data_IF_303528082307
#
_entry.id   IF_303528082307
#
_cell.length_a   1.000
_cell.length_b   1.000
_cell.length_c   1.000
_cell.angle_alpha   90.00
_cell.angle_beta   90.00
_cell.angle_gamma   90.00
#
_symmetry.space_group_name_H-M   'P 1'
#
loop_
_entity.id
_entity.type
_entity.pdbx_description
1 polymer ?
#
# COMPACT_ATOMS: atom_id res chain seq x y z
N UNK A 1 -20.21 -19.61 1.86
CA UNK A 1 -19.94 -18.83 2.95
C UNK A 1 -18.61 -17.57 2.39
N UNK A 2 -18.86 -16.89 1.96
CA UNK A 2 -17.54 -16.07 0.92
C UNK A 2 -16.74 -14.89 1.96
N UNK A 3 -15.64 -15.25 2.11
CA UNK A 3 -14.85 -14.06 3.06
C UNK A 3 -14.01 -13.35 1.91
N UNK A 4 -14.38 -11.47 2.64
CA UNK A 4 -13.30 -10.41 1.56
C UNK A 4 -12.81 -9.80 2.43
N UNK A 5 -11.81 -9.12 1.61
CA UNK A 5 -10.98 -8.37 2.20
C UNK A 5 -11.42 -6.93 1.56
N UNK A 6 -11.82 -5.95 2.88
CA UNK A 6 -12.49 -4.74 2.02
C UNK A 6 -12.52 -3.35 2.82
N UNK A 7 -12.48 -2.30 2.25
CA UNK A 7 -12.39 -1.22 2.81
C UNK A 7 -13.35 -1.16 3.58
N UNK A 8 -13.32 -0.68 4.98
CA UNK A 8 -14.56 -0.30 5.91
C UNK A 8 -14.23 1.32 6.10
N UNK A 9 -15.22 2.00 5.78
CA UNK A 9 -14.98 3.12 5.91
C UNK A 9 -15.54 3.80 7.28
N UNK A 10 -14.64 4.52 8.16
CA UNK A 10 -14.03 5.22 9.40
C UNK A 10 -13.93 6.71 8.48
N UNK A 11 -14.33 7.61 9.71
CA UNK A 11 -13.85 9.12 9.83
C UNK A 11 -15.44 9.71 9.09
N UNK A 12 -15.08 11.19 9.18
CA UNK A 12 -16.42 12.40 9.05
C UNK A 12 -16.32 12.52 7.37
N UNK A 13 -17.40 13.01 7.38
CA UNK A 13 -17.89 13.57 5.56
C UNK A 13 -16.29 14.37 5.15
N UNK A 14 -15.89 14.42 4.25
CA UNK A 14 -14.59 14.80 3.27
C UNK A 14 -12.94 14.62 4.20
N UNK A 15 -13.31 13.69 5.19
CA UNK A 15 -12.34 12.65 5.41
C UNK A 15 -12.26 11.55 6.10
N UNK A 16 -12.48 11.12 4.78
CA UNK A 16 -12.48 9.47 5.11
C UNK A 16 -11.21 8.78 5.36
N UNK A 17 -11.51 7.72 6.43
CA UNK A 17 -10.46 6.74 6.94
C UNK A 17 -10.67 5.49 6.66
N UNK A 18 -10.09 4.41 6.32
CA UNK A 18 -10.64 3.74 5.93
C UNK A 18 -9.83 1.96 6.91
N UNK A 19 -10.40 1.57 7.04
CA UNK A 19 -9.70 -0.02 8.16
C UNK A 19 -9.71 -1.09 6.96
N UNK A 20 -9.13 -1.70 6.65
CA UNK A 20 -9.12 -2.44 6.03
C UNK A 20 -9.18 -4.25 6.74
N UNK A 21 -9.78 -4.80 6.45
CA UNK A 21 -10.94 -5.65 7.15
C UNK A 21 -11.39 -6.83 6.76
N UNK A 22 -11.23 -8.31 7.30
CA UNK A 22 -11.61 -9.23 6.85
C UNK A 22 -12.86 -9.39 7.12
N UNK A 23 -13.88 -9.37 6.22
CA UNK A 23 -15.76 -9.49 6.46
C UNK A 23 -16.61 -10.57 5.35
N UNK A 24 -17.59 -11.36 6.05
CA UNK A 24 -18.75 -11.73 5.05
C UNK A 24 -19.30 -11.00 4.11
N UNK A 25 -18.95 -11.81 2.66
CA UNK A 25 -19.36 -10.78 1.59
C UNK A 25 -20.47 -10.29 1.56
N UNK A 26 -21.42 -10.85 2.30
CA UNK A 26 -23.28 -10.04 2.39
C UNK A 26 -23.39 -9.70 3.77
N UNK A 27 -22.24 -8.94 4.17
CA UNK A 27 -22.68 -8.25 5.95
C UNK A 27 -22.44 -6.87 5.07
N UNK A 28 -23.09 -5.69 5.71
CA UNK A 28 -22.87 -4.30 5.24
C UNK A 28 -21.51 -3.89 5.53
N UNK A 29 -21.44 -2.93 4.75
CA UNK A 29 -20.50 -2.32 4.24
C UNK A 29 -19.19 -2.13 5.56
N UNK A 30 -20.00 -1.47 6.67
CA UNK A 30 -19.39 -0.81 7.76
C UNK A 30 -20.03 -1.53 9.09
N UNK A 31 -20.11 -2.99 8.90
CA UNK A 31 -20.69 -3.59 10.11
C UNK A 31 -19.21 -4.00 10.59
N UNK A 32 -20.02 -4.13 12.11
CA UNK A 32 -18.19 -5.14 13.00
C UNK A 32 -17.87 -6.33 11.88
N UNK A 33 -16.68 -6.31 11.29
CA UNK A 33 -15.88 -7.62 10.85
C UNK A 33 -15.59 -8.73 11.71
N UNK A 34 -14.84 -9.37 11.26
CA UNK A 34 -14.16 -10.58 11.67
C UNK A 34 -12.65 -10.34 12.04
N UNK A 35 -12.16 -9.58 11.69
CA UNK A 35 -10.60 -8.75 12.06
C UNK A 35 -10.64 -7.57 11.29
N UNK A 36 -9.90 -6.70 11.65
CA UNK A 36 -9.56 -5.68 11.45
C UNK A 36 -7.86 -5.97 11.29
N UNK A 37 -7.12 -5.85 9.67
CA UNK A 37 -6.14 -6.20 9.31
C UNK A 37 -5.22 -5.03 9.73
N UNK A 38 -5.58 -3.69 9.54
CA UNK A 38 -5.21 -2.44 9.31
C UNK A 38 -5.90 -1.21 8.88
N UNK A 39 -4.97 -0.28 8.61
CA UNK A 39 -5.96 0.86 8.80
C UNK A 39 -5.33 1.83 7.15
N UNK A 40 -5.74 2.75 6.26
CA UNK A 40 -5.66 3.20 4.76
C UNK A 40 -5.68 4.26 5.04
N UNK A 41 -5.30 5.79 4.88
CA UNK A 41 -5.37 7.27 4.97
C UNK A 41 -5.35 7.11 3.59
N UNK A 42 -6.23 7.85 2.59
CA UNK A 42 -6.36 8.14 1.41
C UNK A 42 -5.79 9.30 0.99
N UNK A 43 -5.56 10.33 1.61
CA UNK A 43 -5.24 11.34 1.64
C UNK A 43 -3.85 11.77 1.75
N UNK A 44 -3.05 11.49 0.92
CA UNK A 44 -1.43 11.90 0.62
C UNK A 44 -0.80 12.91 1.20
N UNK A 45 -0.09 12.80 2.10
CA UNK A 45 0.61 13.25 3.04
C UNK A 45 1.94 13.72 2.55
N UNK A 46 2.62 14.93 2.86
CA UNK A 46 3.89 15.41 2.83
C UNK A 46 4.35 14.84 4.10
N UNK A 47 5.96 14.25 3.55
CA UNK A 47 6.70 13.44 4.42
C UNK A 47 6.99 14.24 5.57
N UNK A 48 7.05 14.09 6.05
CA UNK A 48 7.42 14.90 7.86
C UNK A 48 8.57 15.63 7.59
N UNK A 49 8.32 17.22 7.07
CA UNK A 49 10.05 17.66 6.93
C UNK A 49 10.67 17.25 8.14
N UNK A 50 11.51 16.62 7.54
CA UNK A 50 13.28 16.70 8.58
C UNK A 50 13.39 18.19 8.75
N UNK A 51 14.23 18.65 9.63
CA UNK A 51 15.02 19.92 9.62
C UNK A 51 15.89 20.68 8.46
N UNK A 52 15.83 19.84 8.00
CA UNK A 52 16.52 20.20 6.02
C UNK A 52 15.31 20.55 5.03
N UNK A 53 15.26 21.66 4.55
CA UNK A 53 14.76 22.21 3.79
C UNK A 53 14.19 21.30 3.03
N UNK A 54 12.97 20.45 2.67
CA UNK A 54 12.15 19.78 1.82
C UNK A 54 11.97 20.04 0.98
N UNK A 55 12.37 21.34 0.46
CA UNK A 55 12.16 21.52 -0.98
C UNK A 55 13.90 21.85 -1.92
N UNK A 56 15.31 20.87 -1.54
CA UNK A 56 16.25 21.07 -1.85
C UNK A 56 16.74 19.69 -1.68
N UNK A 57 17.80 19.26 -2.59
CA UNK A 57 18.32 17.81 -2.55
C UNK A 57 19.79 18.00 -3.21
N UNK A 58 20.86 17.93 -2.97
CA UNK A 58 22.46 17.68 -3.77
C UNK A 58 22.12 16.64 -4.93
N UNK A 59 22.62 17.04 -5.82
CA UNK A 59 22.32 15.60 -6.69
C UNK A 59 23.90 15.17 -6.50
N UNK A 60 24.12 14.11 -7.46
CA UNK A 60 25.75 13.56 -7.27
C UNK A 60 26.92 14.26 -7.96
N UNK A 61 26.77 15.43 -8.33
CA UNK A 61 27.47 16.82 -8.76
C UNK A 61 27.19 17.90 -7.61
N UNK A 62 26.68 17.36 -6.50
CA UNK A 62 26.92 18.68 -5.86
C UNK A 62 26.02 19.83 -5.83
N UNK A 63 25.39 19.57 -7.21
CA UNK A 63 24.31 20.83 -7.48
C UNK A 63 22.63 20.70 -6.29
N UNK A 64 22.81 21.84 -6.20
CA UNK A 64 21.52 22.11 -4.84
C UNK A 64 20.37 22.15 -6.37
N UNK A 65 19.29 21.36 -6.10
CA UNK A 65 18.34 21.29 -7.05
C UNK A 65 16.90 21.26 -6.24
N UNK A 66 15.77 22.40 -6.83
CA UNK A 66 14.50 21.99 -6.31
C UNK A 66 14.27 21.19 -6.74
N UNK A 67 13.66 20.17 -5.25
CA UNK A 67 12.70 18.77 -4.85
C UNK A 67 11.88 18.91 -4.26
N UNK A 68 10.67 18.54 -4.45
CA UNK A 68 9.37 18.81 -4.51
C UNK A 68 8.90 17.03 -4.00
N UNK A 69 8.82 16.92 -2.37
CA UNK A 69 8.81 16.12 -2.08
C UNK A 69 6.93 14.75 -2.36
N UNK A 70 7.68 14.05 -2.75
CA UNK A 70 6.40 13.06 -3.23
C UNK A 70 5.26 12.85 -2.14
N UNK A 71 4.29 13.26 -2.28
CA UNK A 71 3.27 12.62 -1.01
C UNK A 71 3.29 11.35 -1.37
N UNK A 72 2.87 10.94 0.42
CA UNK A 72 2.97 9.24 -0.04
C UNK A 72 1.58 9.40 0.95
N UNK A 73 1.01 8.04 0.58
CA UNK A 73 -0.33 7.38 1.49
C UNK A 73 0.18 6.30 2.48
N UNK A 74 -0.41 6.63 4.00
CA UNK A 74 -0.20 5.83 4.94
C UNK A 74 -1.05 5.01 4.56
N UNK A 75 -0.35 3.54 4.88
CA UNK A 75 -1.13 2.12 5.02
C UNK A 75 -0.35 1.51 5.98
N UNK A 76 -1.04 1.31 7.36
CA UNK A 76 -0.68 0.35 8.48
C UNK A 76 -1.23 -0.81 8.43
N UNK A 77 -0.52 -2.38 7.68
CA UNK A 77 -1.32 -3.40 7.49
C UNK A 77 -0.24 -4.71 8.31
N UNK A 78 -1.31 -5.15 9.30
CA UNK A 78 -0.64 -6.45 9.67
C UNK A 78 -0.14 -7.83 8.40
N UNK A 79 0.68 -8.18 8.26
CA UNK A 79 1.41 -8.45 6.96
C UNK A 79 0.70 -10.07 7.32
N UNK A 80 1.26 -10.57 8.89
CA UNK A 80 1.07 -12.09 9.10
C UNK A 80 -0.19 -12.38 8.60
N UNK A 81 -1.38 -11.42 9.61
CA UNK A 81 -2.38 -11.85 9.69
C UNK A 81 -3.64 -11.80 7.94
N UNK A 82 -2.97 -11.04 7.22
CA UNK A 82 -3.27 -10.92 6.52
C UNK A 82 -2.56 -12.28 5.29
N UNK A 83 -1.25 -12.55 5.53
CA UNK A 83 -1.18 -13.58 4.58
C UNK A 83 -1.78 -14.86 4.82
N UNK A 84 -2.21 -14.94 5.95
CA UNK A 84 -3.03 -15.82 6.97
C UNK A 84 -4.38 -15.79 6.04
N UNK A 85 -5.32 -14.90 6.01
CA UNK A 85 -6.39 -14.45 5.19
C UNK A 85 -6.35 -15.33 4.18
N UNK A 86 -5.39 -14.63 3.53
CA UNK A 86 -5.29 -14.72 1.86
C UNK A 86 -4.99 -16.37 1.74
N UNK A 87 -4.18 -16.94 2.64
CA UNK A 87 -4.15 -18.18 2.16
C UNK A 87 -5.87 -18.73 2.71
N UNK A 88 -6.28 -18.57 3.80
CA UNK A 88 -8.12 -19.34 3.32
C UNK A 88 -8.45 -19.00 2.91
N UNK A 89 -7.93 -18.59 1.55
CA UNK A 89 -8.74 -17.58 0.32
C UNK A 89 -9.57 -16.77 0.73
N UNK A 90 -9.50 -15.67 1.21
CA UNK A 90 -10.23 -14.64 1.69
C UNK A 90 -9.91 -13.52 0.26
N UNK A 91 -11.13 -13.43 -0.43
CA UNK A 91 -10.96 -12.30 -1.90
C UNK A 91 -10.78 -10.86 -1.54
N UNK A 92 -9.65 -10.36 -1.74
CA UNK A 92 -9.59 -9.06 -1.43
C UNK A 92 -10.64 -7.89 -2.97
N UNK A 93 -10.87 -7.03 -1.99
CA UNK A 93 -11.60 -6.39 -3.06
C UNK A 93 -10.35 -5.33 -4.45
N UNK A 94 -10.99 -4.88 -5.08
CA UNK A 94 -10.01 -4.07 -6.24
C UNK A 94 -9.25 -2.78 -5.48
N UNK A 95 -9.83 -2.07 -4.58
CA UNK A 95 -8.48 -1.26 -3.91
C UNK A 95 -7.98 -2.16 -3.03
N UNK A 96 -8.39 -2.97 -2.54
CA UNK A 96 -7.35 -3.45 -1.44
C UNK A 96 -6.39 -4.56 -2.35
N UNK A 97 -7.06 -4.93 -3.44
CA UNK A 97 -5.63 -5.68 -3.94
C UNK A 97 -4.64 -4.90 -4.74
N UNK A 98 -5.19 -3.35 -4.77
CA UNK A 98 -3.87 -2.68 -5.40
C UNK A 98 -3.21 -2.23 -4.00
N UNK A 99 -3.72 -2.20 -3.03
CA UNK A 99 -2.66 -1.73 -2.12
C UNK A 99 -1.68 -2.51 -1.49
N UNK A 100 -2.37 -4.15 -1.83
CA UNK A 100 -1.68 -5.64 -1.65
C UNK A 100 -0.20 -5.88 -2.44
N UNK A 101 -0.81 -5.26 -3.61
CA UNK A 101 0.60 -5.06 -4.79
C UNK A 101 1.46 -3.88 -4.73
N UNK A 102 1.05 -3.01 -4.19
CA UNK A 102 1.81 -1.75 -3.81
C UNK A 102 2.82 -2.45 -2.85
N UNK A 103 2.38 -3.20 -1.65
CA UNK A 103 2.94 -3.55 -0.71
C UNK A 103 4.28 -4.79 -0.79
N UNK A 104 3.80 -5.00 -2.11
CA UNK A 104 4.74 -6.63 -2.28
C UNK A 104 3.55 -7.78 -1.76
N UNK A 105 2.82 -7.67 -1.35
CA UNK A 105 1.90 -9.24 -0.83
C UNK A 105 0.74 -9.89 -1.70
N UNK A 106 1.09 -9.68 -3.11
CA UNK A 106 0.16 -10.08 -3.89
C UNK A 106 0.62 -9.75 -5.36
N UNK A 107 0.56 -10.98 -6.23
CA UNK A 107 1.14 -10.57 -7.91
C UNK A 107 -0.13 -9.48 -8.41
N UNK A 108 -0.13 -8.86 -9.22
CA UNK A 108 -0.71 -8.12 -10.07
C UNK A 108 -1.82 -8.83 -10.74
N UNK A 109 -2.89 -8.81 -11.26
CA UNK A 109 -3.76 -9.48 -12.20
C UNK A 109 -3.24 -9.20 -13.69
N UNK A 110 -3.27 -10.37 -14.00
CA UNK A 110 -2.62 -10.16 -15.65
C UNK A 110 -4.16 -9.34 -16.63
N UNK A 111 -3.58 -8.81 -17.34
CA UNK A 111 -4.31 -8.02 -18.21
C UNK A 111 -4.85 -6.70 -17.64
N UNK A 112 -4.46 -6.65 -16.33
CA UNK A 112 -4.70 -4.76 -16.24
C UNK A 112 -3.27 -4.25 -15.97
N UNK A 113 -2.68 -4.01 -17.18
CA UNK A 113 -1.47 -3.79 -17.45
C UNK A 113 -2.02 -1.22 -17.24
N UNK A 114 -1.76 -1.29 -16.73
CA UNK A 114 -1.23 0.18 -16.44
C UNK A 114 0.13 0.44 -15.39
N UNK A 115 0.06 -1.07 -14.75
CA UNK A 115 1.36 -0.94 -13.71
C UNK A 115 2.82 -0.70 -14.58
N UNK A 116 3.07 -1.26 -15.66
CA UNK A 116 4.65 -0.96 -16.40
C UNK A 116 4.90 0.28 -16.32
N UNK A 117 4.38 1.41 -16.00
CA UNK A 117 5.12 2.35 -15.80
C UNK A 117 5.38 2.74 -14.91
N UNK A 118 5.05 2.04 -13.69
CA UNK A 118 5.22 2.58 -12.13
C UNK A 118 5.77 1.16 -11.51
N UNK A 119 5.29 -0.25 -11.59
CA UNK A 119 6.50 -1.42 -11.09
C UNK A 119 8.14 -1.33 -11.88
N UNK A 120 8.27 -0.88 -12.99
CA UNK A 120 10.23 -0.60 -13.73
C UNK A 120 10.51 0.80 -13.10
N UNK A 121 9.46 1.81 -12.42
CA UNK A 121 10.03 3.07 -11.97
C UNK A 121 10.18 2.23 -10.07
N UNK A 122 9.84 1.23 -9.47
CA UNK A 122 9.78 0.85 -8.34
C UNK A 122 10.81 -0.06 -7.68
N UNK A 123 10.69 -1.30 -8.88
CA UNK A 123 12.05 -1.86 -9.15
C UNK A 123 13.43 -1.41 -8.84
N UNK A 124 13.46 -1.74 -7.49
CA UNK A 124 14.77 -1.06 -7.10
C UNK A 124 16.30 -1.48 -8.49
N UNK A 125 17.02 -0.37 -8.05
CA UNK A 125 18.38 -0.97 -8.91
C UNK A 125 18.71 -2.08 -8.25
N UNK A 126 19.07 -3.24 -8.63
CA UNK A 126 19.89 -4.46 -8.09
C UNK A 126 19.00 -6.03 -8.20
N UNK A 127 19.23 -6.29 -9.12
CA UNK A 127 18.89 -7.67 -8.87
C UNK A 127 20.77 -8.02 -8.91
N UNK A 128 21.38 -8.19 -7.96
CA UNK A 128 22.33 -9.23 -7.84
C UNK A 128 22.12 -10.39 -7.20
N UNK A 129 21.69 -11.32 -8.53
CA UNK A 129 21.57 -12.48 -7.74
C UNK A 129 22.93 -13.25 -7.62
N UNK A 130 23.06 -13.48 -6.89
CA UNK A 130 24.01 -14.96 -6.60
C UNK A 130 25.50 -13.80 -6.73
N UNK A 131 26.41 -14.06 -5.54
CA UNK A 131 27.65 -14.26 -5.02
C UNK A 131 27.91 -15.07 -4.15
N UNK A 132 27.78 -16.39 -3.96
CA UNK A 132 28.85 -17.17 -3.18
C UNK A 132 29.90 -16.88 -2.68
N UNK A 133 29.66 -16.37 -0.99
CA UNK A 133 31.42 -16.66 -0.77
C UNK A 133 31.63 -17.63 0.26
N UNK A 134 32.54 -18.52 -0.11
CA UNK A 134 33.37 -19.57 0.74
C UNK A 134 34.52 -18.75 1.68
#
# INVERSE_FOLDING_TARGET
MVLRIRLARFGKRHSPIYNIVVAQARSARDSKPLEVLGVYDPKPKAPLSSNTDPTTMVNGRGETVPYVAKKIKDVQLDQTRTKYWLGVGAQPSEPVERLLVLIGLMEPKPGRIQTGKILEKTVWPNKHEGEVVV
#
